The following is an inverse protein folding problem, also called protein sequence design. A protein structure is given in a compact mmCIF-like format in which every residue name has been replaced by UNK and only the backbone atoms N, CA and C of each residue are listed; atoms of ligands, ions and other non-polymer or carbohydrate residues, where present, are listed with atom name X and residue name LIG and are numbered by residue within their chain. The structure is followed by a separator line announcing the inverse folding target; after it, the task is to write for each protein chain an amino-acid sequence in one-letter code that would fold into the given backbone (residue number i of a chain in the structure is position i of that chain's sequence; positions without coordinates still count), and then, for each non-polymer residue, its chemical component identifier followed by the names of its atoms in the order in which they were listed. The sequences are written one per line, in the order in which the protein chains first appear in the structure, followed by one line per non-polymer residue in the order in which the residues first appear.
data_IF_408160563398
#
_entry.id   IF_408160563398
#
_cell.length_a   1.000
_cell.length_b   1.000
_cell.length_c   1.000
_cell.angle_alpha   90.00
_cell.angle_beta   90.00
_cell.angle_gamma   90.00
#
_symmetry.space_group_name_H-M   'P 1'
#
loop_
_entity.id
_entity.type
_entity.pdbx_description
1 polymer ?
#
# COMPACT_ATOMS: atom_id res chain seq x y z
N UNK A 1 -26.93 -13.94 -2.24
CA UNK A 1 -27.74 -14.03 -1.29
C UNK A 1 -28.14 -12.29 -0.74
N UNK A 2 -29.17 -13.13 0.32
CA UNK A 2 -29.64 -11.69 1.03
C UNK A 2 -29.19 -12.16 2.16
N UNK A 3 -28.06 -11.30 2.97
CA UNK A 3 -27.48 -11.92 4.17
C UNK A 3 -27.67 -10.22 4.91
N UNK A 4 -27.93 -10.61 6.50
CA UNK A 4 -28.83 -9.38 7.17
C UNK A 4 -27.61 -9.55 8.01
N UNK A 5 -26.59 -8.49 8.86
CA UNK A 5 -26.13 -8.47 9.93
C UNK A 5 -24.68 -7.92 9.58
N UNK A 6 -23.56 -7.68 10.27
CA UNK A 6 -22.75 -7.37 10.61
C UNK A 6 -21.39 -8.78 10.58
N UNK A 7 -20.99 -9.03 9.22
CA UNK A 7 -20.07 -9.73 8.39
C UNK A 7 -18.50 -9.50 9.14
N UNK A 8 -18.22 -8.07 9.76
CA UNK A 8 -17.09 -7.66 9.67
C UNK A 8 -16.79 -7.30 11.31
N UNK A 9 -15.54 -7.73 11.79
CA UNK A 9 -14.93 -7.31 13.11
C UNK A 9 -15.79 -5.97 13.28
N UNK A 10 -15.92 -5.47 14.77
CA UNK A 10 -16.53 -4.10 15.56
C UNK A 10 -15.78 -3.69 16.68
N UNK A 11 -14.60 -2.49 16.48
CA UNK A 11 -13.50 -2.28 17.35
C UNK A 11 -14.12 -0.69 17.88
N UNK A 12 -13.58 -0.86 18.98
CA UNK A 12 -12.97 0.73 19.55
C UNK A 12 -11.85 0.96 19.32
N UNK A 13 -11.41 2.09 18.43
CA UNK A 13 -10.01 2.79 18.45
C UNK A 13 -9.86 3.71 19.54
N UNK A 14 -9.31 3.47 20.84
CA UNK A 14 -8.65 4.56 21.69
C UNK A 14 -7.21 5.24 20.76
N UNK A 15 -7.18 6.53 20.79
CA UNK A 15 -6.08 7.23 20.11
C UNK A 15 -5.37 8.62 21.12
N UNK A 16 -4.35 9.17 21.02
CA UNK A 16 -4.05 10.42 21.61
C UNK A 16 -4.91 11.20 21.25
N UNK A 17 -4.91 12.53 21.85
CA UNK A 17 -5.79 13.60 21.32
C UNK A 17 -4.73 14.62 19.85
N UNK A 18 -3.71 14.15 19.74
CA UNK A 18 -2.59 14.67 19.08
C UNK A 18 -2.18 13.81 17.96
N UNK A 19 -2.19 12.88 16.95
CA UNK A 19 -2.05 12.00 15.85
C UNK A 19 -2.28 12.04 14.96
N UNK A 20 -1.26 11.44 13.96
CA UNK A 20 -1.92 11.15 12.32
C UNK A 20 -2.86 10.87 12.40
N UNK A 21 -3.79 12.00 11.58
CA UNK A 21 -5.10 11.45 11.27
C UNK A 21 -4.75 10.37 9.98
N UNK A 22 -4.35 11.22 8.75
CA UNK A 22 -4.29 10.97 7.75
C UNK A 22 -2.66 10.81 7.31
N UNK A 23 -2.66 10.25 6.27
CA UNK A 23 -1.11 10.42 5.28
C UNK A 23 -1.10 9.52 3.70
N UNK A 24 -0.82 10.07 2.97
CA UNK A 24 -0.65 9.75 1.83
C UNK A 24 0.70 9.66 0.73
N UNK A 25 1.40 8.61 0.88
CA UNK A 25 2.29 7.96 0.19
C UNK A 25 2.51 8.45 -1.21
N UNK A 26 3.08 9.59 -2.30
CA UNK A 26 3.58 9.73 -3.21
C UNK A 26 5.03 9.66 -3.71
N UNK A 27 5.26 9.08 -4.89
CA UNK A 27 6.64 8.50 -5.35
C UNK A 27 6.58 8.57 -7.01
N UNK A 28 7.95 9.58 -7.08
CA UNK A 28 7.65 9.85 -8.25
C UNK A 28 9.36 9.37 -8.88
N UNK A 29 9.54 8.87 -9.75
CA UNK A 29 10.61 7.52 -10.10
C UNK A 29 11.02 8.75 -11.31
N UNK A 30 13.07 8.46 -10.73
CA UNK A 30 13.96 8.89 -11.70
C UNK A 30 14.74 8.51 -12.06
N UNK A 31 16.03 9.09 -12.69
CA UNK A 31 17.04 8.44 -12.84
C UNK A 31 16.44 6.72 -13.66
N UNK A 32 15.94 6.90 -14.51
CA UNK A 32 15.81 5.51 -14.99
C UNK A 32 14.90 4.73 -14.59
N UNK A 33 14.24 4.98 -13.64
CA UNK A 33 13.56 3.83 -12.65
C UNK A 33 14.45 3.09 -11.44
N UNK A 34 15.52 3.76 -11.18
CA UNK A 34 16.42 3.43 -10.16
C UNK A 34 16.44 4.20 -9.13
N UNK A 35 15.96 5.16 -9.13
CA UNK A 35 15.69 6.34 -7.70
C UNK A 35 14.32 7.02 -7.68
N UNK A 36 13.99 7.22 -6.53
CA UNK A 36 12.52 8.14 -6.28
C UNK A 36 12.68 9.36 -5.47
N UNK A 37 12.26 10.55 -5.77
CA UNK A 37 11.57 11.59 -4.60
C UNK A 37 10.45 10.89 -3.84
N UNK A 38 10.50 11.10 -2.42
CA UNK A 38 8.94 10.28 -2.35
C UNK A 38 8.39 12.02 -1.42
N UNK A 39 7.03 12.27 -1.26
CA UNK A 39 6.45 13.24 -0.51
C UNK A 39 5.30 12.40 0.12
N UNK A 40 5.13 12.59 1.29
CA UNK A 40 4.18 12.12 2.17
C UNK A 40 3.53 13.40 2.84
N UNK A 41 2.28 14.02 2.40
CA UNK A 41 1.27 14.92 3.21
C UNK A 41 0.94 14.03 4.66
N UNK A 42 0.86 14.59 5.95
CA UNK A 42 -0.04 14.31 6.85
C UNK A 42 -0.78 15.43 7.18
N UNK A 43 -2.02 14.39 7.26
CA UNK A 43 -3.37 15.39 8.05
C UNK A 43 -2.98 14.71 9.53
N UNK A 44 -3.13 15.63 9.97
CA UNK A 44 -3.56 15.25 11.78
C UNK A 44 -4.90 16.12 12.86
N UNK A 45 -5.21 15.02 13.30
CA UNK A 45 -6.26 15.16 14.51
C UNK A 45 -5.32 15.80 15.61
N UNK A 46 -5.79 17.43 16.14
CA UNK A 46 -5.56 18.32 17.06
C UNK A 46 -4.69 18.76 16.42
N UNK A 47 -3.50 19.00 17.22
CA UNK A 47 -1.76 19.84 16.43
C UNK A 47 -1.18 19.00 15.74
N UNK A 48 -0.43 19.56 15.09
CA UNK A 48 0.80 19.10 14.41
C UNK A 48 1.80 18.45 15.37
N UNK A 49 2.38 17.50 15.15
CA UNK A 49 3.29 17.40 16.18
C UNK A 49 4.68 16.87 15.18
N UNK A 50 5.58 16.58 15.88
CA UNK A 50 7.50 15.72 15.37
C UNK A 50 6.92 14.36 14.84
N UNK A 51 7.21 13.92 13.52
CA UNK A 51 7.00 12.47 13.40
C UNK A 51 8.25 12.29 12.77
N UNK A 52 9.06 11.33 13.26
CA UNK A 52 9.79 10.61 13.15
C UNK A 52 9.62 9.51 11.90
N UNK A 53 10.05 9.15 10.63
CA UNK A 53 10.07 8.78 9.62
C UNK A 53 10.98 7.91 9.39
N UNK A 54 11.19 6.30 8.49
CA UNK A 54 11.99 5.45 8.75
C UNK A 54 11.56 4.08 7.41
N UNK A 55 12.18 4.51 6.12
CA UNK A 55 12.10 3.78 5.12
C UNK A 55 12.83 2.36 5.26
N UNK A 56 12.40 1.05 5.38
CA UNK A 56 13.57 -0.18 5.39
C UNK A 56 13.41 -1.39 3.96
N UNK A 57 14.14 -1.85 3.00
CA UNK A 57 13.96 -2.58 2.49
C UNK A 57 13.44 -3.96 3.04
N UNK A 58 12.93 -4.58 2.23
CA UNK A 58 12.72 -6.22 2.93
C UNK A 58 13.62 -6.67 3.52
N UNK A 59 15.07 -6.61 3.51
CA UNK A 59 15.95 -7.28 4.42
C UNK A 59 16.50 -6.46 5.66
N UNK A 60 15.33 -5.42 5.91
CA UNK A 60 15.25 -4.56 7.36
C UNK A 60 16.55 -3.39 7.00
N UNK A 61 17.26 -3.36 5.72
CA UNK A 61 18.56 -2.09 5.53
C UNK A 61 17.66 -0.85 5.51
N UNK A 62 18.20 0.22 6.18
CA UNK A 62 17.57 1.49 6.14
C UNK A 62 17.98 1.87 4.79
N UNK A 63 17.08 2.77 4.22
CA UNK A 63 16.71 3.09 3.10
C UNK A 63 16.82 5.09 3.16
N UNK A 64 16.20 5.17 3.87
CA UNK A 64 16.08 6.48 4.17
C UNK A 64 15.39 6.84 5.97
N UNK A 65 15.81 7.69 6.52
CA UNK A 65 15.15 7.85 7.86
C UNK A 65 15.26 10.00 8.26
N UNK A 66 14.46 10.33 8.94
CA UNK A 66 14.70 11.78 9.25
C UNK A 66 13.34 12.00 10.16
N UNK A 67 13.57 13.14 10.71
CA UNK A 67 12.26 13.63 11.26
C UNK A 67 11.66 15.27 10.64
N UNK A 68 10.06 15.07 11.02
CA UNK A 68 9.82 16.26 10.07
C UNK A 68 8.90 16.79 11.47
N UNK A 69 8.95 18.19 11.62
CA UNK A 69 8.12 18.55 12.01
C UNK A 69 7.30 19.21 11.44
N UNK A 70 6.69 19.37 10.25
CA UNK A 70 5.42 19.82 9.26
C UNK A 70 4.66 19.26 9.08
N UNK A 71 3.85 19.64 8.10
CA UNK A 71 2.30 18.89 7.65
C UNK A 71 2.69 17.89 6.70
N UNK A 72 4.23 17.26 6.21
CA UNK A 72 4.77 16.90 5.14
C UNK A 72 6.08 16.45 5.66
N UNK A 73 6.09 15.14 5.25
CA UNK A 73 7.83 14.41 4.53
C UNK A 73 8.34 14.49 3.43
N UNK A 74 9.35 14.91 3.35
CA UNK A 74 10.41 14.53 2.01
C UNK A 74 11.12 14.17 1.90
N UNK A 75 11.51 13.53 1.12
CA UNK A 75 13.17 12.51 0.96
C UNK A 75 13.23 11.79 -0.01
N UNK A 76 14.40 11.83 -0.87
CA UNK A 76 14.64 11.00 -1.54
C UNK A 76 15.52 9.48 -1.54
N UNK A 77 14.99 8.52 -2.45
CA UNK A 77 15.94 7.32 -2.40
C UNK A 77 16.53 6.78 -3.84
N UNK A 78 17.54 6.08 -3.72
CA UNK A 78 18.40 5.40 -4.91
C UNK A 78 18.70 3.61 -4.47
N UNK A 79 18.93 2.99 -5.35
CA UNK A 79 19.06 1.72 -5.69
C UNK A 79 17.60 0.89 -5.10
N UNK A 80 16.87 1.68 -5.77
CA UNK A 80 15.42 0.85 -5.40
C UNK A 80 15.14 -0.30 -6.31
N UNK A 81 14.54 -1.53 -5.78
CA UNK A 81 13.87 -2.66 -6.24
C UNK A 81 12.66 -1.98 -6.69
N UNK A 82 12.27 -1.95 -7.56
CA UNK A 82 10.40 -1.65 -7.97
C UNK A 82 9.57 -2.66 -7.96
N UNK A 83 8.02 -2.36 -7.73
CA UNK A 83 7.16 -3.26 -7.77
C UNK A 83 6.93 -3.77 -9.13
N UNK A 84 6.44 -4.48 -9.23
CA UNK A 84 5.52 -5.31 -10.30
C UNK A 84 4.90 -6.69 -9.73
N UNK A 85 4.05 -6.86 -10.41
CA UNK A 85 3.02 -8.03 -10.30
C UNK A 85 3.59 -9.74 -10.51
N UNK A 86 5.17 -9.40 -11.23
CA UNK A 86 5.80 -10.62 -10.90
C UNK A 86 6.81 -10.69 -9.90
N UNK A 87 7.48 -9.39 -9.68
CA UNK A 87 8.13 -9.49 -8.46
C UNK A 87 7.70 -8.60 -7.32
N UNK A 88 6.52 -8.08 -6.64
CA UNK A 88 5.75 -7.12 -5.88
C UNK A 88 6.74 -6.82 -4.71
N UNK A 89 8.01 -6.11 -4.99
CA UNK A 89 8.69 -5.92 -3.59
C UNK A 89 8.08 -4.76 -2.95
N UNK A 90 8.48 -5.00 -1.61
CA UNK A 90 7.82 -3.92 -0.54
C UNK A 90 8.42 -3.78 0.37
N UNK A 91 9.21 -1.82 0.63
CA UNK A 91 9.44 -1.63 1.32
C UNK A 91 8.31 -1.38 3.14
N UNK A 92 8.99 -1.11 3.74
CA UNK A 92 8.14 -0.66 5.35
C UNK A 92 8.41 0.79 5.64
N UNK A 93 7.91 1.17 5.28
CA UNK A 93 7.33 2.61 5.77
C UNK A 93 6.68 2.89 7.37
N UNK A 94 7.91 3.42 8.57
CA UNK A 94 7.40 3.42 9.44
C UNK A 94 7.27 5.06 9.77
N UNK A 95 6.08 5.37 10.61
CA UNK A 95 6.36 6.96 10.99
C UNK A 95 5.77 6.60 12.67
N UNK A 96 6.52 7.51 13.11
CA UNK A 96 6.62 7.67 14.59
C UNK A 96 5.80 8.69 15.30
N UNK A 97 5.23 9.05 16.67
CA UNK A 97 5.50 9.79 17.41
C UNK A 97 5.66 9.73 18.57
N UNK A 98 5.65 10.46 19.69
CA UNK A 98 5.86 10.00 20.98
C UNK A 98 4.81 8.88 21.14
N UNK A 99 3.73 8.68 21.02
CA UNK A 99 2.26 8.24 21.07
C UNK A 99 1.69 7.17 20.21
N UNK A 100 2.67 6.76 19.24
CA UNK A 100 2.25 5.64 18.29
C UNK A 100 3.13 5.47 17.12
N UNK A 101 2.72 4.35 16.89
CA UNK A 101 3.93 4.01 15.46
C UNK A 101 2.70 3.19 14.48
N UNK A 102 3.28 3.73 13.30
CA UNK A 102 2.15 3.44 12.28
C UNK A 102 3.42 2.55 11.31
N UNK A 103 3.31 1.31 10.93
CA UNK A 103 3.76 0.64 9.74
C UNK A 103 3.05 0.25 8.62
N UNK A 104 3.73 0.98 7.36
CA UNK A 104 2.80 1.20 6.07
C UNK A 104 3.76 0.38 5.38
N UNK A 105 3.34 -1.03 4.45
CA UNK A 105 4.01 -1.38 3.18
C UNK A 105 3.92 -0.43 2.32
N UNK A 106 4.92 -0.36 0.99
CA UNK A 106 5.17 0.25 0.24
C UNK A 106 5.87 0.04 -1.05
N UNK A 107 5.08 0.27 -2.22
CA UNK A 107 6.02 -0.04 -3.51
C UNK A 107 6.51 0.93 -4.32
N UNK A 108 7.60 0.71 -4.78
CA UNK A 108 8.01 1.75 -5.77
C UNK A 108 7.34 1.58 -7.17
N UNK A 109 6.52 2.07 -8.20
CA UNK A 109 6.35 2.27 -9.05
C UNK A 109 6.01 3.33 -9.51
N UNK A 110 5.29 3.44 -11.26
CA UNK A 110 4.88 4.24 -11.89
C UNK A 110 3.76 3.81 -13.06
N UNK A 111 2.44 4.36 -12.86
CA UNK A 111 1.79 3.57 -13.92
C UNK A 111 1.25 4.56 -14.85
N UNK A 112 1.74 4.69 -16.27
CA UNK A 112 1.34 5.45 -17.39
C UNK A 112 0.64 4.90 -18.33
N UNK A 113 -0.11 5.96 -19.13
CA UNK A 113 -1.09 5.68 -20.37
C UNK A 113 -0.40 6.24 -21.64
N UNK A 114 -0.13 5.75 -22.19
CA UNK A 114 0.52 6.49 -23.85
C UNK A 114 -0.39 5.32 -24.88
N UNK A 115 -1.01 6.15 -25.86
CA UNK A 115 -1.53 5.69 -26.64
C UNK A 115 -2.92 4.36 -26.88
N UNK A 116 -3.90 4.44 -25.27
CA UNK A 116 -4.30 4.16 -24.95
C UNK A 116 -4.02 2.66 -24.73
N UNK A 117 -2.39 2.51 -23.86
CA UNK A 117 -1.74 1.27 -23.77
C UNK A 117 -1.11 1.72 -22.01
N UNK A 118 -1.44 0.71 -21.50
CA UNK A 118 -1.32 0.79 -20.15
C UNK A 118 0.23 0.23 -19.91
N UNK A 119 1.20 1.23 -19.18
CA UNK A 119 2.27 0.71 -18.79
C UNK A 119 2.72 0.96 -17.23
N UNK A 120 3.56 -0.02 -16.61
CA UNK A 120 3.82 -0.39 -15.28
C UNK A 120 5.48 -0.34 -15.31
N UNK A 121 5.79 0.83 -14.74
CA UNK A 121 7.75 1.09 -14.96
C UNK A 121 8.20 1.29 -16.40
N UNK A 122 7.58 1.80 -17.21
CA UNK A 122 7.90 1.84 -18.50
C UNK A 122 7.69 0.78 -19.36
N UNK A 123 6.84 -0.36 -18.94
CA UNK A 123 6.74 -1.78 -19.56
C UNK A 123 5.64 -1.73 -19.94
N UNK A 124 5.02 -2.25 -20.85
CA UNK A 124 3.53 -2.39 -21.63
C UNK A 124 3.27 -3.48 -21.05
N UNK A 125 2.19 -3.04 -20.25
CA UNK A 125 1.20 -4.49 -19.51
C UNK A 125 -0.10 -4.67 -20.14
N UNK A 126 0.07 -5.78 -20.35
CA UNK A 126 -1.23 -6.59 -20.51
C UNK A 126 -2.27 -7.48 -19.58
N UNK A 127 -3.04 -7.02 -18.98
CA UNK A 127 -4.26 -7.46 -18.03
C UNK A 127 -4.89 -8.64 -18.10
N UNK A 128 -4.07 -9.87 -17.54
CA UNK A 128 -4.85 -11.15 -17.89
C UNK A 128 -5.54 -11.11 -16.40
N UNK A 129 -7.22 -11.11 -16.09
CA UNK A 129 -7.17 -11.42 -14.41
C UNK A 129 -9.11 -11.93 -14.67
N UNK A 130 -9.47 -11.62 -13.53
CA UNK A 130 -10.90 -11.88 -13.35
C UNK A 130 -11.18 -10.94 -11.97
N UNK A 131 -12.69 -11.23 -12.25
CA UNK A 131 -13.30 -10.42 -11.43
C UNK A 131 -13.31 -11.53 -10.11
N UNK A 132 -13.61 -10.83 -8.91
CA UNK A 132 -13.48 -11.51 -7.46
C UNK A 132 -14.37 -11.18 -6.58
N UNK A 133 -15.33 -11.88 -6.05
CA UNK A 133 -16.58 -11.74 -4.92
C UNK A 133 -15.69 -12.15 -3.81
N UNK A 134 -16.19 -11.00 -3.01
CA UNK A 134 -15.85 -11.58 -1.07
C UNK A 134 -17.27 -12.16 -1.04
N UNK A 135 -16.85 -14.04 -1.54
CA UNK A 135 -18.13 -14.96 -1.14
C UNK A 135 -17.09 -16.24 -0.97
N UNK A 136 -17.79 -17.39 0.00
CA UNK A 136 -17.33 -19.17 -0.04
C UNK A 136 -18.62 -19.19 0.16
N UNK A 137 -18.79 -20.26 -0.21
CA UNK A 137 -20.32 -21.60 -0.45
C UNK A 137 -20.28 -21.88 1.37
N UNK A 138 -19.66 -21.80 2.26
CA UNK A 138 -19.81 -21.87 3.22
C UNK A 138 -19.99 -21.22 4.58
N UNK A 139 -19.39 -20.04 4.37
CA UNK A 139 -19.15 -18.78 5.16
C UNK A 139 -19.74 -17.64 4.39
N UNK A 140 -20.48 -17.45 3.12
CA UNK A 140 -20.98 -16.47 3.06
C UNK A 140 -20.19 -14.88 2.45
N UNK A 141 -20.30 -14.14 2.75
CA UNK A 141 -19.71 -12.89 3.02
C UNK A 141 -18.64 -12.65 3.91
N UNK A 142 -18.72 -13.88 5.18
CA UNK A 142 -18.07 -13.40 5.97
C UNK A 142 -16.23 -13.99 5.65
N UNK A 143 -15.88 -14.19 4.90
CA UNK A 143 -14.42 -14.64 4.34
C UNK A 143 -13.26 -13.93 5.30
N UNK A 144 -12.62 -14.87 5.63
CA UNK A 144 -11.57 -14.24 6.28
C UNK A 144 -10.38 -13.78 5.31
N UNK A 145 -9.33 -13.11 5.63
CA UNK A 145 -7.71 -13.20 5.03
C UNK A 145 -7.25 -14.04 4.78
N UNK A 146 -7.37 -15.36 4.90
CA UNK A 146 -6.97 -16.76 4.51
C UNK A 146 -7.47 -16.81 3.37
N UNK A 147 -8.89 -17.08 3.28
CA UNK A 147 -9.96 -17.34 1.95
C UNK A 147 -9.24 -16.61 1.17
N UNK A 148 -9.11 -14.98 1.02
CA UNK A 148 -8.71 -14.39 0.03
C UNK A 148 -7.36 -14.61 -0.20
N UNK A 149 -6.74 -15.15 0.50
CA UNK A 149 -5.15 -15.32 0.31
C UNK A 149 -5.23 -16.50 -1.04
N UNK A 150 -6.09 -17.19 -0.13
CA UNK A 150 -6.37 -18.86 -1.29
C UNK A 150 -6.43 -18.10 -2.31
N UNK A 151 -7.47 -17.36 -2.77
CA UNK A 151 -8.26 -16.54 -4.22
C UNK A 151 -6.76 -16.45 -4.70
N UNK A 152 -6.07 -15.37 -4.08
CA UNK A 152 -5.01 -14.77 -5.00
C UNK A 152 -3.95 -16.03 -5.63
N UNK A 153 -3.66 -16.59 -4.32
CA UNK A 153 -2.36 -17.77 -4.83
C UNK A 153 -2.78 -19.00 -6.19
N UNK A 154 -3.98 -19.16 -6.15
CA UNK A 154 -4.67 -19.98 -7.05
C UNK A 154 -4.79 -19.05 -8.52
N UNK A 155 -5.25 -17.68 -8.67
CA UNK A 155 -5.00 -16.75 -9.28
C UNK A 155 -3.65 -16.46 -10.14
N UNK A 156 -2.85 -16.61 -8.96
CA UNK A 156 -1.21 -16.12 -9.50
C UNK A 156 -0.91 -18.16 -10.01
N UNK A 157 -1.35 -18.84 -9.38
CA UNK A 157 -0.67 -20.51 -9.94
C UNK A 157 -1.74 -20.68 -11.60
N UNK A 158 -2.60 -19.67 -11.97
CA UNK A 158 -2.79 -19.91 -12.95
C UNK A 158 -2.80 -18.38 -14.06
N UNK A 159 -1.82 -18.34 -14.15
CA UNK A 159 -1.23 -16.96 -14.67
C UNK A 159 -2.10 -15.55 -14.90
N UNK A 160 -2.99 -15.26 -13.82
CA UNK A 160 -3.36 -14.27 -13.64
C UNK A 160 -2.36 -12.89 -12.87
N UNK A 161 -2.74 -11.74 -13.38
CA UNK A 161 -1.95 -10.40 -12.84
C UNK A 161 -2.39 -9.85 -12.56
N UNK A 162 -3.53 -9.79 -12.67
CA UNK A 162 -4.86 -8.54 -12.23
C UNK A 162 -6.29 -8.81 -11.36
N UNK A 163 -6.32 -8.89 -10.73
CA UNK A 163 -8.36 -9.35 -10.07
C UNK A 163 -8.93 -7.81 -10.01
N UNK A 164 -9.94 -7.09 -10.21
CA UNK A 164 -10.95 -6.46 -10.24
C UNK A 164 -12.15 -7.19 -8.62
N UNK A 165 -11.86 -6.43 -7.40
CA UNK A 165 -12.75 -6.67 -6.75
C UNK A 165 -14.43 -6.01 -7.19
N UNK A 166 -15.67 -6.78 -7.22
CA UNK A 166 -16.74 -6.50 -7.76
C UNK A 166 -17.40 -6.00 -6.58
N UNK A 167 -17.76 -4.61 -7.27
CA UNK A 167 -18.61 -3.37 -6.43
C UNK A 167 -18.83 -3.36 -5.03
N UNK A 168 -17.20 -3.25 -4.73
CA UNK A 168 -16.39 -3.02 -3.24
C UNK A 168 -15.43 -2.28 -3.72
#
# INVERSE_FOLDING_TARGET
FRNSGIFRDVYVLARPQNYIRDFFVQTQLKDNYTAADVTIPLTFAGESIPVSYKLTSACGCVVAEGISSGDSIAFSASDLTLWNAEHPYLYTLTLSTDNETIRQRIGFREISIRDAIVYLNGQKVRFRGTNRHDSDPYVGSAVTLEHIRKDMSLMKQHNFNATRPSHY
#
